data_IF_408749706916
#
_entry.id   IF_408749706916
#
_cell.length_a   1.000
_cell.length_b   1.000
_cell.length_c   1.000
_cell.angle_alpha   90.00
_cell.angle_beta   90.00
_cell.angle_gamma   90.00
#
_symmetry.space_group_name_H-M   'P 1'
#
loop_
_entity.id
_entity.type
_entity.pdbx_description
1 polymer ?
#
# COMPACT_ATOMS: atom_id res chain seq x y z
N UNK A 1 29.27 7.88 10.22
CA UNK A 1 28.53 7.59 9.83
C UNK A 1 27.35 8.76 9.75
N UNK A 2 27.01 9.07 8.29
CA UNK A 2 26.34 10.14 7.96
C UNK A 2 25.07 9.82 7.74
N UNK A 3 24.49 10.80 9.19
CA UNK A 3 22.69 10.43 8.74
C UNK A 3 21.97 10.38 7.54
N UNK A 4 21.35 9.50 6.87
CA UNK A 4 20.78 9.18 5.87
C UNK A 4 20.01 10.96 5.48
N UNK A 5 19.95 10.99 3.93
CA UNK A 5 19.27 12.42 3.91
C UNK A 5 18.00 12.47 3.90
N UNK A 6 16.99 12.92 3.88
CA UNK A 6 15.74 13.25 4.10
C UNK A 6 15.16 12.54 2.82
N UNK A 7 15.92 13.20 1.73
CA UNK A 7 15.52 13.01 0.23
C UNK A 7 15.92 11.20 0.02
N UNK A 8 17.16 10.67 0.93
CA UNK A 8 17.01 8.90 0.94
C UNK A 8 16.29 7.86 1.76
N UNK A 9 15.89 8.46 2.33
CA UNK A 9 14.59 8.27 3.58
C UNK A 9 12.96 8.14 2.26
N UNK A 10 12.90 9.62 2.06
CA UNK A 10 11.72 9.58 1.08
C UNK A 10 12.12 8.27 -0.04
N UNK A 11 12.84 8.33 -0.71
CA UNK A 11 12.96 7.41 -2.06
C UNK A 11 13.24 5.70 -1.39
N UNK A 12 13.41 5.57 -0.35
CA UNK A 12 13.18 4.19 0.21
C UNK A 12 11.73 3.89 0.45
N UNK A 13 10.94 5.19 0.77
CA UNK A 13 10.17 5.07 1.37
C UNK A 13 9.07 4.88 0.12
N UNK A 14 8.92 5.40 -0.94
CA UNK A 14 8.35 5.69 -2.25
C UNK A 14 8.77 4.15 -2.83
N UNK A 15 9.67 3.33 -2.71
CA UNK A 15 10.59 2.12 -3.30
C UNK A 15 9.41 0.98 -2.46
N UNK A 16 9.27 1.26 -1.23
CA UNK A 16 8.17 0.42 -0.18
C UNK A 16 7.00 0.08 -0.46
N UNK A 17 6.66 1.79 -0.87
CA UNK A 17 5.10 1.42 -1.10
C UNK A 17 5.13 1.05 -2.58
N UNK A 18 5.86 1.11 -3.51
CA UNK A 18 6.25 0.53 -5.31
C UNK A 18 5.79 -0.95 -4.59
N UNK A 19 6.62 -1.49 -4.03
CA UNK A 19 6.54 -3.19 -3.49
C UNK A 19 5.57 -3.68 -2.75
N UNK A 20 4.63 -2.78 -2.39
CA UNK A 20 3.51 -3.16 -1.85
C UNK A 20 2.38 -3.05 -2.35
N UNK A 21 2.31 -2.19 -3.51
CA UNK A 21 1.41 -1.83 -4.35
C UNK A 21 1.28 -2.35 -5.60
N UNK A 22 0.12 -2.99 -6.01
CA UNK A 22 0.18 -3.57 -7.62
C UNK A 22 0.42 -2.48 -8.94
N UNK A 23 0.75 -2.42 -9.92
CA UNK A 23 0.42 -1.33 -11.21
C UNK A 23 -1.28 -1.74 -11.14
N UNK A 24 -2.20 -1.02 -10.70
CA UNK A 24 -3.44 -0.80 -10.92
C UNK A 24 -4.31 -0.05 -11.82
N UNK A 25 -4.21 -0.17 -13.25
CA UNK A 25 -5.02 0.57 -14.24
C UNK A 25 -6.03 0.28 -13.78
N UNK A 26 -6.96 0.59 -12.95
CA UNK A 26 -8.32 0.63 -12.95
C UNK A 26 -9.37 1.41 -14.26
N UNK A 27 -10.13 0.57 -14.72
CA UNK A 27 -11.17 1.08 -15.80
C UNK A 27 -12.21 1.39 -14.35
N UNK A 28 -12.89 3.19 -13.87
CA UNK A 28 -13.76 3.35 -12.98
C UNK A 28 -14.98 3.20 -13.92
N UNK A 29 -16.42 3.11 -13.20
CA UNK A 29 -17.53 2.87 -13.73
C UNK A 29 -17.62 4.41 -14.36
N UNK A 30 -17.64 4.66 -15.75
CA UNK A 30 -18.03 5.86 -16.70
C UNK A 30 -16.92 5.45 -17.59
N UNK A 31 -15.86 4.84 -17.72
CA UNK A 31 -14.93 4.52 -18.69
C UNK A 31 -14.02 5.53 -19.29
N UNK A 32 -13.58 6.21 -18.15
CA UNK A 32 -11.93 7.11 -18.02
C UNK A 32 -11.12 6.61 -16.96
N UNK A 33 -9.79 5.80 -17.52
CA UNK A 33 -9.17 4.86 -17.08
C UNK A 33 -8.32 6.35 -16.21
N UNK A 34 -8.21 5.55 -15.24
CA UNK A 34 -7.82 6.39 -13.48
C UNK A 34 -7.28 5.56 -13.18
N UNK A 35 -5.39 6.29 -13.06
CA UNK A 35 -4.58 5.45 -12.04
C UNK A 35 -5.13 5.34 -10.39
N UNK A 36 -5.23 4.13 -9.67
CA UNK A 36 -5.93 4.10 -8.57
C UNK A 36 -4.70 4.83 -7.35
N UNK A 37 -4.65 5.62 -6.48
CA UNK A 37 -3.98 5.91 -5.56
C UNK A 37 -3.00 4.17 -5.15
N UNK A 38 -2.04 4.52 -5.07
CA UNK A 38 -1.49 3.66 -4.33
C UNK A 38 -1.87 2.54 -3.38
N UNK A 39 -2.15 4.08 -2.26
CA UNK A 39 -2.80 3.23 -1.02
C UNK A 39 -4.20 2.25 -1.18
N UNK A 40 -4.63 2.15 -2.10
CA UNK A 40 -5.84 1.91 -3.09
C UNK A 40 -5.64 0.77 -3.42
N UNK A 41 -4.30 0.89 -4.47
CA UNK A 41 -3.99 -0.47 -5.05
C UNK A 41 -3.06 -1.37 -4.48
N UNK A 42 -3.30 -1.92 -2.79
CA UNK A 42 -2.22 -2.67 -2.20
C UNK A 42 -2.69 -4.23 -2.37
N UNK A 43 -1.50 -4.95 -2.41
CA UNK A 43 -1.37 -6.21 -2.41
C UNK A 43 -2.31 -6.84 -1.08
N UNK A 44 -2.89 -6.29 0.13
CA UNK A 44 -3.88 -6.85 0.33
C UNK A 44 -5.21 -6.35 -0.06
N UNK A 45 -5.69 -5.85 -0.92
CA UNK A 45 -6.79 -5.72 -1.70
C UNK A 45 -6.88 -7.22 -2.51
N UNK A 46 -5.88 -7.45 -3.02
CA UNK A 46 -5.54 -8.95 -3.67
C UNK A 46 -5.89 -10.21 -2.85
N UNK A 47 -5.26 -9.70 -1.46
CA UNK A 47 -5.21 -11.14 -0.89
C UNK A 47 -6.46 -11.32 0.01
N UNK A 48 -7.12 -10.14 0.08
CA UNK A 48 -8.84 -10.03 0.25
C UNK A 48 -8.93 -10.90 -0.33
N UNK A 49 -9.27 -10.15 -1.68
CA UNK A 49 -10.00 -10.94 -2.88
C UNK A 49 -9.67 -12.69 -2.90
N UNK A 50 -8.79 -13.02 -2.56
CA UNK A 50 -8.44 -14.20 -2.73
C UNK A 50 -8.76 -15.30 -1.27
N UNK A 51 -8.98 -14.52 0.08
CA UNK A 51 -9.39 -14.90 1.13
C UNK A 51 -11.38 -14.71 1.02
N UNK A 52 -11.98 -14.14 0.05
CA UNK A 52 -13.19 -14.60 0.25
C UNK A 52 -13.84 -15.00 -0.94
N UNK A 53 -12.92 -14.89 -2.20
CA UNK A 53 -13.07 -16.87 -3.18
C UNK A 53 -12.66 -18.22 -2.20
N UNK A 54 -12.31 -18.09 -1.36
CA UNK A 54 -11.16 -19.73 -1.01
C UNK A 54 -11.86 -19.99 0.49
N UNK A 55 -12.60 -19.03 1.41
CA UNK A 55 -12.89 -19.26 2.89
C UNK A 55 -13.81 -18.88 3.34
N UNK A 56 -14.67 -19.77 4.18
CA UNK A 56 -16.15 -19.32 4.55
C UNK A 56 -15.89 -18.48 5.10
N UNK A 57 -16.98 -17.35 5.08
CA UNK A 57 -17.16 -15.97 5.48
C UNK A 57 -16.75 -15.51 6.83
N UNK A 58 -17.03 -16.68 7.78
CA UNK A 58 -16.92 -16.25 9.18
C UNK A 58 -15.39 -16.59 9.72
N UNK A 59 -14.57 -16.93 9.16
CA UNK A 59 -13.29 -17.37 9.51
C UNK A 59 -11.92 -16.66 8.77
N UNK A 60 -10.99 -16.06 9.55
CA UNK A 60 -10.13 -15.43 9.08
C UNK A 60 -8.98 -16.30 8.50
N UNK A 61 -8.53 -16.24 7.46
CA UNK A 61 -7.17 -17.32 6.25
C UNK A 61 -6.36 -16.53 6.81
N UNK A 62 -5.11 -17.25 5.91
CA UNK A 62 -3.51 -16.67 6.01
C UNK A 62 -3.86 -15.29 5.41
N UNK A 63 -4.63 -15.65 4.49
CA UNK A 63 -4.49 -14.07 3.24
C UNK A 63 -5.48 -13.25 3.87
N UNK A 64 -6.42 -13.33 4.73
CA UNK A 64 -6.94 -12.01 5.63
C UNK A 64 -6.08 -11.63 6.24
N UNK A 65 -4.83 -12.41 7.12
CA UNK A 65 -4.20 -11.77 7.94
C UNK A 65 -2.90 -10.92 7.17
N UNK A 66 -2.62 -11.22 6.52
CA UNK A 66 -1.30 -10.87 5.56
C UNK A 66 -2.17 -9.69 5.27
N UNK A 67 -3.24 -9.65 4.56
CA UNK A 67 -3.81 -8.73 4.00
C UNK A 67 -4.17 -7.12 5.17
N UNK A 68 -4.39 -7.65 6.41
CA UNK A 68 -4.34 -6.49 7.43
C UNK A 68 -2.89 -6.62 8.17
N UNK A 69 -1.70 -6.95 8.37
CA UNK A 69 -0.64 -6.73 8.18
C UNK A 69 0.30 -5.81 7.12
N UNK A 70 0.03 -6.15 5.45
CA UNK A 70 0.29 -5.05 4.38
C UNK A 70 -0.46 -3.92 4.41
N UNK A 71 -2.20 -4.08 5.05
CA UNK A 71 -2.76 -2.63 5.17
C UNK A 71 -1.97 -1.49 6.14
N UNK A 72 -1.19 -2.44 7.08
CA UNK A 72 -0.89 -1.63 8.34
C UNK A 72 0.37 -0.75 7.95
N UNK A 73 0.81 -1.66 7.36
CA UNK A 73 2.47 -1.09 6.55
C UNK A 73 2.13 -0.38 5.72
N UNK A 74 1.42 -0.18 4.94
CA UNK A 74 0.98 0.76 4.11
C UNK A 74 0.62 2.38 4.57
N UNK A 75 0.33 2.11 5.66
CA UNK A 75 -0.29 3.33 6.30
C UNK A 75 0.99 3.43 6.77
N UNK A 76 1.73 3.33 7.56
CA UNK A 76 2.79 3.80 8.36
C UNK A 76 3.83 3.78 7.38
N UNK A 77 3.89 3.73 6.47
CA UNK A 77 4.55 4.02 5.42
C UNK A 77 4.08 5.39 4.80
N UNK A 78 3.03 5.77 4.53
CA UNK A 78 2.59 7.02 4.06
C UNK A 78 2.29 8.03 4.77
N UNK A 79 2.04 7.87 6.32
CA UNK A 79 2.55 8.59 7.30
C UNK A 79 4.20 8.98 7.83
N UNK A 80 4.83 8.20 7.47
CA UNK A 80 6.48 8.49 7.44
C UNK A 80 7.01 9.29 6.72
N UNK A 81 6.00 9.13 5.16
CA UNK A 81 6.41 10.18 4.03
C UNK A 81 6.10 11.40 4.12
N UNK A 82 4.55 11.20 4.72
CA UNK A 82 4.14 12.84 5.41
C UNK A 82 5.00 13.94 6.04
N UNK A 83 5.11 12.92 7.16
CA UNK A 83 5.78 13.69 8.29
C UNK A 83 7.35 13.98 7.65
N UNK A 84 8.26 13.58 7.11
CA UNK A 84 8.86 13.86 6.25
C UNK A 84 9.17 14.89 5.18
N UNK A 85 7.93 14.96 4.38
CA UNK A 85 7.86 15.85 3.74
C UNK A 85 7.32 17.20 4.40
N UNK A 86 6.60 16.72 5.32
CA UNK A 86 6.36 18.20 6.07
C UNK A 86 7.23 18.96 7.36
N UNK A 87 8.40 18.34 7.37
CA UNK A 87 9.63 19.05 7.75
C UNK A 87 10.19 19.96 7.15
N UNK A 88 10.30 21.48 7.74
CA UNK A 88 11.20 22.24 6.75
C UNK A 88 12.39 22.26 7.02
N UNK A 89 12.80 22.41 5.15
CA UNK A 89 14.38 22.22 4.82
C UNK A 89 15.14 23.19 5.28
#
# INVERSE_FOLDING_TARGET
>A
MSAPRVGDALAHLAEAMDALTIESWTLPVGGVERRTPAIEATIAEDLMRVHCAIAPRDKPSIFSIMAEEVRRAVIEIEAARQALGAEPS
#
